data_IF_900270268774
#
_entry.id   IF_900270268774
#
_cell.length_a   1.000
_cell.length_b   1.000
_cell.length_c   1.000
_cell.angle_alpha   90.00
_cell.angle_beta   90.00
_cell.angle_gamma   90.00
#
_symmetry.space_group_name_H-M   'P 1'
#
loop_
_entity.id
_entity.type
_entity.pdbx_description
1 polymer ?
#
# COMPACT_ATOMS: atom_id res chain seq x y z
N UNK A 1 -5.25 25.48 -13.22
CA UNK A 1 -6.39 25.06 -13.62
C UNK A 1 -5.81 24.40 -14.59
N UNK A 2 -5.85 23.17 -15.60
CA UNK A 2 -5.38 22.39 -16.59
C UNK A 2 -5.43 23.91 -17.86
N UNK A 3 -4.26 23.60 -18.22
CA UNK A 3 -4.30 23.76 -19.91
C UNK A 3 -5.36 23.12 -20.87
N UNK A 4 -6.65 23.47 -21.35
CA UNK A 4 -7.84 23.07 -22.27
C UNK A 4 -6.57 22.15 -23.45
N UNK A 5 -6.04 22.64 -24.34
CA UNK A 5 -5.35 22.51 -25.25
C UNK A 5 -4.43 20.92 -24.66
N UNK A 6 -4.17 20.93 -23.98
CA UNK A 6 -3.07 20.08 -23.21
C UNK A 6 -4.31 19.13 -23.01
N UNK A 7 -5.07 19.13 -22.09
CA UNK A 7 -6.26 18.12 -22.09
C UNK A 7 -6.77 17.27 -23.34
N UNK A 8 -6.90 18.43 -24.49
CA UNK A 8 -7.21 17.74 -25.35
C UNK A 8 -6.45 16.78 -26.18
N UNK A 9 -5.29 17.52 -26.01
CA UNK A 9 -3.97 16.83 -26.34
C UNK A 9 -3.89 15.26 -25.84
N UNK A 10 -3.94 15.19 -24.61
CA UNK A 10 -3.55 13.97 -23.96
C UNK A 10 -4.86 12.83 -23.72
N UNK A 11 -6.54 13.31 -24.36
CA UNK A 11 -7.80 12.86 -24.77
C UNK A 11 -7.13 12.31 -26.00
N UNK A 12 -6.41 12.77 -26.66
CA UNK A 12 -5.90 11.99 -28.27
C UNK A 12 -4.81 10.86 -28.50
N UNK A 13 -4.48 10.69 -27.37
CA UNK A 13 -3.33 9.26 -26.89
C UNK A 13 -2.06 9.80 -26.76
N UNK A 14 -1.85 8.65 -26.27
CA UNK A 14 0.20 8.49 -26.55
C UNK A 14 0.86 9.19 -27.48
N UNK A 15 0.47 8.70 -28.50
CA UNK A 15 0.78 8.93 -30.11
C UNK A 15 0.61 10.57 -30.15
N UNK A 16 -0.38 11.08 -30.09
CA UNK A 16 -0.12 12.26 -30.12
C UNK A 16 0.68 13.39 -29.09
N UNK A 17 0.23 12.61 -28.04
CA UNK A 17 1.74 13.88 -27.18
C UNK A 17 2.96 13.62 -27.56
N UNK A 18 3.17 12.09 -27.99
CA UNK A 18 4.96 11.80 -28.82
C UNK A 18 5.02 12.99 -29.64
N UNK A 19 4.03 13.34 -30.93
CA UNK A 19 4.15 13.97 -31.85
C UNK A 19 4.37 15.38 -31.74
N UNK A 20 3.39 15.74 -30.39
CA UNK A 20 3.54 17.06 -30.36
C UNK A 20 4.68 17.30 -29.32
N UNK A 21 5.20 16.48 -28.49
CA UNK A 21 6.58 16.88 -28.00
C UNK A 21 7.68 16.74 -29.54
N UNK A 22 7.93 16.23 -30.28
CA UNK A 22 8.69 16.78 -31.63
C UNK A 22 8.68 17.59 -32.38
N UNK A 23 7.12 18.25 -32.46
CA UNK A 23 7.20 19.48 -33.03
C UNK A 23 7.25 20.63 -31.83
N UNK A 24 7.15 20.86 -30.77
CA UNK A 24 7.25 21.52 -29.45
C UNK A 24 8.42 21.21 -29.16
N UNK A 25 9.99 20.56 -29.59
CA UNK A 25 11.20 19.94 -28.48
C UNK A 25 11.68 21.06 -28.89
N UNK A 26 11.44 22.59 -29.16
CA UNK A 26 12.32 23.78 -29.39
C UNK A 26 11.42 25.18 -29.03
N UNK A 27 11.17 25.75 -28.16
CA UNK A 27 11.00 27.08 -28.31
C UNK A 27 11.78 28.07 -27.29
N UNK A 28 12.41 29.30 -27.84
CA UNK A 28 13.69 29.87 -27.35
C UNK A 28 12.91 30.64 -26.07
N UNK A 29 13.49 31.03 -25.02
CA UNK A 29 13.06 32.67 -24.62
C UNK A 29 13.49 33.82 -25.09
N UNK A 30 12.56 34.46 -25.55
CA UNK A 30 12.56 36.11 -25.72
C UNK A 30 12.60 37.21 -25.12
N UNK A 31 13.04 36.99 -23.79
CA UNK A 31 12.94 37.70 -22.76
C UNK A 31 13.78 37.65 -21.25
N UNK A 32 14.53 37.32 -21.06
CA UNK A 32 15.85 37.16 -20.52
C UNK A 32 17.49 36.88 -20.74
N UNK A 33 18.26 37.98 -20.90
CA UNK A 33 18.65 38.89 -20.31
C UNK A 33 19.10 39.58 -21.13
N UNK A 34 18.96 40.68 -21.22
CA UNK A 34 19.65 42.33 -21.47
C UNK A 34 20.39 42.50 -20.40
N UNK A 35 21.46 42.30 -20.20
CA UNK A 35 22.55 42.77 -19.03
C UNK A 35 23.35 44.13 -19.56
N UNK A 36 22.98 44.95 -19.61
CA UNK A 36 23.41 46.09 -20.24
C UNK A 36 24.56 46.82 -19.17
N UNK A 37 26.08 45.87 -19.85
CA UNK A 37 27.56 46.18 -19.53
C UNK A 37 27.79 47.60 -19.10
N UNK A 38 27.47 48.19 -17.94
CA UNK A 38 28.55 49.46 -17.76
C UNK A 38 29.46 49.88 -17.63
N UNK A 39 29.98 49.85 -19.13
CA UNK A 39 31.90 49.79 -18.80
C UNK A 39 32.19 50.84 -19.67
N UNK A 40 33.12 51.98 -19.02
CA UNK A 40 33.75 52.92 -19.83
C UNK A 40 34.66 52.13 -20.86
N UNK A 41 34.57 53.25 -22.00
CA UNK A 41 35.46 52.18 -23.12
C UNK A 41 37.03 53.16 -23.23
N UNK A 42 37.89 51.94 -22.67
CA UNK A 42 38.73 52.12 -23.13
C UNK A 42 39.45 51.19 -23.08
N UNK A 43 39.55 49.85 -23.98
CA UNK A 43 40.14 48.86 -25.09
C UNK A 43 40.12 48.58 -26.30
N UNK A 44 40.80 48.14 -26.99
CA UNK A 44 40.49 47.90 -28.57
C UNK A 44 40.41 46.15 -28.70
N UNK A 45 39.33 46.07 -29.63
CA UNK A 45 39.43 44.96 -30.14
C UNK A 45 38.86 43.44 -29.45
N UNK A 46 37.41 43.12 -29.58
CA UNK A 46 37.29 41.74 -29.46
C UNK A 46 36.00 41.84 -30.10
N UNK A 47 35.82 41.22 -31.41
CA UNK A 47 34.64 40.39 -31.84
C UNK A 47 34.19 39.10 -31.00
N UNK A 48 33.34 39.46 -30.39
CA UNK A 48 32.61 38.79 -29.48
C UNK A 48 31.34 37.87 -29.46
N UNK A 49 31.12 37.21 -30.52
CA UNK A 49 29.54 36.70 -31.08
C UNK A 49 29.25 35.86 -30.21
N UNK A 50 28.55 36.39 -29.03
CA UNK A 50 28.07 35.56 -28.07
C UNK A 50 27.08 34.49 -28.40
N UNK A 51 26.92 33.28 -28.73
CA UNK A 51 26.32 32.49 -29.16
C UNK A 51 25.22 32.70 -27.31
N UNK A 52 23.80 32.53 -27.86
CA UNK A 52 23.32 32.13 -26.39
C UNK A 52 23.36 31.06 -25.70
N UNK A 53 23.52 31.12 -24.59
CA UNK A 53 23.69 29.09 -23.81
C UNK A 53 22.23 28.81 -23.85
N UNK A 54 21.91 27.96 -24.60
CA UNK A 54 20.79 27.17 -24.27
C UNK A 54 20.85 26.35 -23.31
N UNK A 55 19.80 26.69 -22.36
CA UNK A 55 19.25 25.52 -21.11
C UNK A 55 18.01 25.16 -22.28
N UNK A 56 19.26 23.62 -22.44
CA UNK A 56 17.61 22.47 -22.98
C UNK A 56 16.47 22.01 -22.37
N UNK A 57 15.97 22.82 -22.03
CA UNK A 57 14.41 22.70 -21.70
C UNK A 57 13.46 22.46 -22.48
N UNK A 58 12.79 20.62 -22.38
CA UNK A 58 11.46 19.86 -23.32
C UNK A 58 10.49 21.13 -22.30
N UNK A 59 9.20 20.86 -23.72
CA UNK A 59 7.80 21.94 -23.28
C UNK A 59 7.62 20.41 -22.26
N UNK A 60 6.48 21.39 -21.42
CA UNK A 60 5.38 20.58 -20.20
C UNK A 60 4.30 20.69 -20.39
N UNK A 61 3.71 19.35 -20.60
CA UNK A 61 2.34 19.75 -19.71
C UNK A 61 1.40 19.96 -18.61
N UNK A 62 0.63 21.10 -19.06
CA UNK A 62 -0.14 21.44 -17.41
C UNK A 62 -1.57 20.46 -17.25
N UNK A 63 -1.24 19.58 -16.83
CA UNK A 63 -2.57 18.97 -16.65
C UNK A 63 -3.34 18.99 -15.38
N UNK A 64 -2.97 20.33 -14.15
CA UNK A 64 -3.25 20.38 -12.75
C UNK A 64 -5.38 20.33 -12.62
N UNK A 65 -4.81 19.64 -11.83
CA UNK A 65 -6.84 19.09 -11.59
C UNK A 65 -7.82 18.44 -13.03
N UNK A 66 -6.68 18.00 -14.15
CA UNK A 66 -7.40 17.56 -15.15
C UNK A 66 -8.32 16.51 -14.95
N UNK A 67 -9.49 15.93 -15.47
CA UNK A 67 -10.46 14.61 -15.18
C UNK A 67 -10.18 13.92 -16.49
N UNK A 68 -9.35 13.12 -15.99
CA UNK A 68 -8.69 12.23 -17.14
C UNK A 68 -9.45 10.87 -17.19
N UNK A 69 -10.13 10.12 -16.13
CA UNK A 69 -11.01 9.11 -15.50
C UNK A 69 -11.05 7.96 -16.87
N UNK A 70 -10.22 6.73 -16.74
CA UNK A 70 -10.36 6.30 -18.04
C UNK A 70 -9.15 6.34 -19.25
N UNK A 71 -8.46 6.90 -19.46
CA UNK A 71 -7.76 7.41 -20.29
C UNK A 71 -7.06 6.48 -20.52
N UNK A 72 -6.26 6.27 -21.97
CA UNK A 72 -5.45 5.04 -22.57
C UNK A 72 -4.35 6.08 -22.54
N UNK A 73 -3.59 5.76 -21.79
CA UNK A 73 -1.47 6.58 -22.18
C UNK A 73 -0.70 5.56 -21.89
N UNK A 74 -0.55 4.17 -22.55
CA UNK A 74 0.14 3.11 -22.28
C UNK A 74 1.83 3.77 -23.10
N UNK A 75 2.69 3.71 -22.53
CA UNK A 75 4.13 4.41 -22.88
C UNK A 75 4.19 5.75 -23.41
N UNK A 76 3.24 6.10 -22.89
CA UNK A 76 3.22 7.55 -22.48
C UNK A 76 4.33 8.34 -21.91
N UNK A 77 5.04 9.60 -22.57
CA UNK A 77 6.57 10.25 -22.22
C UNK A 77 5.41 11.54 -21.67
N UNK A 78 5.50 11.28 -20.34
CA UNK A 78 4.46 12.58 -19.11
C UNK A 78 5.59 12.56 -18.15
N UNK A 79 6.76 12.21 -18.32
CA UNK A 79 8.23 13.15 -17.32
C UNK A 79 7.89 13.77 -17.13
N UNK A 80 8.45 15.31 -15.99
CA UNK A 80 8.74 16.23 -15.84
C UNK A 80 7.63 16.96 -15.69
N UNK A 81 5.87 16.43 -16.50
CA UNK A 81 4.82 17.38 -16.51
C UNK A 81 4.24 17.06 -15.10
N UNK A 82 3.08 18.91 -15.14
CA UNK A 82 2.27 18.96 -13.83
C UNK A 82 0.81 18.45 -14.40
N UNK A 83 0.70 17.50 -13.54
CA UNK A 83 -0.48 16.78 -13.23
C UNK A 83 -1.05 16.40 -11.73
N UNK A 84 -0.72 17.35 -10.82
CA UNK A 84 -1.38 17.93 -9.59
C UNK A 84 -3.09 17.90 -9.95
N UNK A 85 -3.20 17.35 -8.38
CA UNK A 85 -4.52 16.90 -8.38
C UNK A 85 -5.56 16.58 -9.13
N UNK A 86 -4.98 15.84 -10.43
CA UNK A 86 -5.78 15.35 -11.98
C UNK A 86 -6.31 14.03 -11.09
N UNK A 87 -7.34 13.61 -11.79
CA UNK A 87 -7.94 12.11 -11.64
C UNK A 87 -7.96 11.67 -13.18
N UNK A 88 -7.06 10.46 -12.59
CA UNK A 88 -6.31 9.17 -13.49
C UNK A 88 -7.34 8.21 -12.73
N UNK A 89 -8.31 7.98 -12.74
CA UNK A 89 -9.10 6.53 -12.01
C UNK A 89 -9.50 5.95 -13.42
N UNK A 90 -9.21 4.57 -13.06
CA UNK A 90 -9.47 3.62 -14.16
C UNK A 90 -8.49 4.01 -15.38
N UNK A 91 -7.62 4.75 -15.26
CA UNK A 91 -6.84 4.78 -16.36
C UNK A 91 -5.75 3.94 -16.72
N UNK A 92 -5.16 3.55 -18.04
CA UNK A 92 -4.17 2.54 -18.14
C UNK A 92 -3.02 4.06 -19.00
N UNK A 93 -1.91 3.70 -17.88
CA UNK A 93 -0.94 4.45 -17.85
C UNK A 93 0.21 2.61 -18.04
N UNK A 94 0.50 1.90 -18.03
CA UNK A 94 1.73 0.81 -18.35
C UNK A 94 2.64 1.19 -19.08
N UNK A 95 3.54 1.45 -19.08
CA UNK A 95 5.04 1.67 -19.23
C UNK A 95 4.85 3.33 -19.66
N UNK A 96 4.50 3.95 -19.25
CA UNK A 96 4.65 4.79 -19.63
C UNK A 96 5.85 5.59 -18.29
N UNK A 97 6.24 6.87 -18.99
CA UNK A 97 7.68 7.48 -18.75
C UNK A 97 6.65 8.38 -17.40
N UNK A 98 7.26 8.76 -16.13
CA UNK A 98 6.17 9.86 -15.28
C UNK A 98 7.70 10.33 -14.38
N UNK A 99 8.99 10.12 -14.77
CA UNK A 99 10.12 10.51 -14.32
C UNK A 99 9.97 12.01 -13.74
N UNK A 100 10.17 12.25 -12.59
CA UNK A 100 9.86 13.22 -12.18
C UNK A 100 9.40 14.50 -12.33
N UNK A 101 7.75 13.79 -12.39
CA UNK A 101 6.63 14.67 -12.77
C UNK A 101 6.30 15.08 -11.65
N UNK A 102 5.12 15.43 -11.24
CA UNK A 102 4.39 15.83 -10.36
C UNK A 102 3.10 15.62 -10.74
N UNK A 103 2.58 14.55 -9.46
CA UNK A 103 1.00 13.92 -8.99
C UNK A 103 0.64 14.31 -7.77
N UNK A 104 1.19 15.49 -7.37
CA UNK A 104 0.96 15.56 -5.69
C UNK A 104 -0.42 15.68 -5.46
N UNK A 105 -1.61 15.00 -4.81
CA UNK A 105 -3.19 14.82 -4.72
C UNK A 105 -3.49 14.22 -5.65
N UNK A 106 -2.99 13.83 -6.45
CA UNK A 106 -3.49 13.13 -7.98
C UNK A 106 -4.17 12.02 -7.68
N UNK A 107 -5.54 11.54 -7.74
CA UNK A 107 -6.38 10.30 -7.94
C UNK A 107 -6.43 9.79 -9.01
N UNK A 108 -5.40 8.34 -8.67
CA UNK A 108 -5.27 7.50 -9.86
C UNK A 108 -5.26 5.92 -9.08
N UNK A 109 -6.52 5.68 -8.54
CA UNK A 109 -7.50 4.55 -7.96
C UNK A 109 -7.81 3.66 -9.26
N UNK A 110 -7.71 2.35 -8.89
CA UNK A 110 -7.86 1.27 -9.88
C UNK A 110 -7.05 1.58 -11.45
N UNK A 111 -6.30 2.10 -11.49
CA UNK A 111 -5.36 2.11 -12.94
C UNK A 111 -4.39 1.14 -12.63
N UNK A 112 -4.15 1.33 -14.51
CA UNK A 112 -2.98 0.56 -14.57
C UNK A 112 -1.69 0.74 -15.08
N UNK A 113 -0.85 1.11 -13.51
CA UNK A 113 0.52 1.53 -13.99
C UNK A 113 1.54 0.69 -14.30
N UNK A 114 1.12 -0.77 -14.26
CA UNK A 114 2.40 -2.05 -14.25
C UNK A 114 3.40 -1.66 -15.52
N UNK A 115 4.85 -1.49 -14.68
CA UNK A 115 6.06 -1.06 -15.45
C UNK A 115 6.74 0.37 -15.64
N UNK A 116 5.53 1.24 -14.99
CA UNK A 116 5.84 2.78 -15.32
C UNK A 116 7.44 3.20 -14.42
N UNK A 117 7.69 4.05 -15.10
CA UNK A 117 8.89 4.97 -14.36
C UNK A 117 8.34 6.16 -13.73
N UNK A 118 8.23 5.81 -12.55
CA UNK A 118 7.75 7.29 -11.43
C UNK A 118 9.38 7.95 -10.58
N UNK A 119 10.39 7.60 -11.54
CA UNK A 119 12.07 7.97 -10.38
C UNK A 119 11.95 9.11 -9.94
N UNK A 120 11.81 9.72 -9.05
CA UNK A 120 11.96 11.13 -8.66
C UNK A 120 10.58 12.17 -8.48
N UNK A 121 9.90 11.39 -9.29
CA UNK A 121 8.10 11.63 -9.00
C UNK A 121 7.67 12.41 -8.00
N UNK A 122 7.04 13.48 -7.68
CA UNK A 122 6.62 14.28 -6.62
C UNK A 122 5.47 13.60 -6.34
N UNK A 123 4.80 13.02 -5.27
CA UNK A 123 3.11 12.24 -5.42
C UNK A 123 2.91 12.15 -4.11
N UNK A 124 2.93 13.33 -3.43
CA UNK A 124 2.57 13.73 -1.88
C UNK A 124 1.26 13.05 -1.53
N UNK A 125 0.43 13.05 -0.79
CA UNK A 125 -0.99 12.45 -0.41
C UNK A 125 -1.29 12.32 -1.67
N UNK A 126 -1.14 11.48 -2.86
CA UNK A 126 -2.22 10.53 -3.91
C UNK A 126 -2.71 9.41 -3.80
N UNK A 127 -3.60 9.52 -4.26
CA UNK A 127 -4.42 7.97 -4.24
C UNK A 127 -4.21 7.27 -5.20
N UNK A 128 -3.79 5.70 -4.89
CA UNK A 128 -3.49 4.88 -5.53
C UNK A 128 -4.35 3.23 -5.51
N UNK A 129 -5.17 3.66 -4.39
CA UNK A 129 -6.08 2.73 -4.08
C UNK A 129 -6.53 2.04 -5.12
N UNK A 130 -6.24 0.30 -4.96
CA UNK A 130 -6.44 -0.77 -5.45
C UNK A 130 -5.93 -0.88 -7.11
N UNK A 131 -4.61 -0.43 -7.32
CA UNK A 131 -4.12 0.03 -8.52
C UNK A 131 -3.14 -0.39 -8.93
N UNK A 132 -2.44 -1.08 -9.93
CA UNK A 132 -1.51 -1.90 -10.07
C UNK A 132 -0.27 -1.27 -10.58
N UNK A 133 0.90 -1.42 -9.79
CA UNK A 133 1.98 -0.56 -9.96
C UNK A 133 3.15 -1.75 -10.56
N UNK A 134 2.81 -3.18 -10.53
CA UNK A 134 3.51 -4.42 -10.34
C UNK A 134 4.79 -4.34 -11.85
N UNK A 135 6.08 -4.17 -11.17
CA UNK A 135 7.08 -4.07 -12.00
C UNK A 135 7.72 -2.90 -12.40
N UNK A 136 6.64 -1.67 -11.49
CA UNK A 136 7.57 -0.40 -11.74
C UNK A 136 8.61 -0.01 -11.39
N UNK A 137 9.24 1.18 -11.39
CA UNK A 137 10.48 2.43 -10.45
C UNK A 137 9.91 3.68 -10.15
N UNK A 138 9.79 3.36 -8.72
CA UNK A 138 9.35 4.49 -8.09
C UNK A 138 10.61 4.71 -7.25
N UNK A 139 11.75 4.43 -7.88
CA UNK A 139 13.43 5.03 -6.68
C UNK A 139 13.51 6.75 -6.60
N UNK A 140 13.65 7.11 -5.23
CA UNK A 140 13.62 8.46 -4.85
C UNK A 140 12.37 9.49 -4.84
N UNK A 141 11.40 8.80 -5.28
CA UNK A 141 10.21 8.91 -5.51
C UNK A 141 9.35 10.07 -4.12
N UNK A 142 8.48 11.07 -3.86
CA UNK A 142 8.39 11.14 -2.66
C UNK A 142 6.70 10.79 -2.92
N UNK A 143 6.14 9.78 -2.07
CA UNK A 143 4.75 9.44 -1.97
C UNK A 143 4.16 9.44 -0.34
N UNK A 144 4.70 10.47 0.60
CA UNK A 144 4.60 11.05 1.90
C UNK A 144 2.81 10.68 1.73
N UNK A 145 2.28 10.33 2.82
CA UNK A 145 1.14 10.31 3.40
C UNK A 145 0.36 9.91 1.98
N UNK A 146 0.68 8.93 0.93
CA UNK A 146 -0.18 8.85 0.13
C UNK A 146 -1.11 7.29 0.65
N UNK A 147 -1.89 7.41 -0.29
CA UNK A 147 -2.86 6.06 0.13
C UNK A 147 -2.54 4.69 -0.97
N UNK A 148 -1.99 3.65 -0.76
CA UNK A 148 -1.83 2.61 -1.48
C UNK A 148 -2.55 1.54 -1.45
N UNK A 149 -3.42 1.67 -0.40
CA UNK A 149 -4.49 0.39 -0.13
C UNK A 149 -4.55 -0.67 -0.96
N UNK A 150 -4.68 -2.34 -0.91
CA UNK A 150 -5.23 -2.77 -1.55
C UNK A 150 -3.99 -2.97 -2.95
N UNK A 151 -3.29 -1.58 -3.44
CA UNK A 151 -2.33 -1.85 -4.62
C UNK A 151 -1.07 -2.91 -4.47
N UNK A 152 -1.15 -3.08 -5.94
CA UNK A 152 -0.04 -4.00 -6.07
C UNK A 152 0.98 -3.50 -6.61
N UNK A 153 2.24 -4.03 -5.86
CA UNK A 153 3.59 -2.91 -6.04
C UNK A 153 4.64 -4.22 -5.87
N UNK A 154 4.39 -5.70 -6.21
CA UNK A 154 4.93 -6.61 -6.55
C UNK A 154 5.86 -6.63 -7.69
N UNK A 155 7.41 -7.40 -7.15
CA UNK A 155 8.88 -6.55 -7.64
C UNK A 155 9.05 -5.18 -8.30
N UNK A 156 8.41 -3.96 -7.50
CA UNK A 156 8.73 -3.07 -7.61
C UNK A 156 10.04 -2.50 -7.21
N UNK A 157 10.90 -1.47 -7.85
CA UNK A 157 11.61 -0.64 -7.33
C UNK A 157 11.26 0.57 -6.42
N UNK A 158 11.53 0.63 -4.91
CA UNK A 158 11.18 1.68 -4.45
C UNK A 158 12.54 2.40 -3.40
N UNK A 159 13.57 2.11 -3.97
CA UNK A 159 15.08 2.43 -3.30
C UNK A 159 14.92 3.46 -3.02
N UNK A 160 14.97 4.48 -1.57
CA UNK A 160 15.32 5.43 -1.38
C UNK A 160 13.90 6.19 -1.50
N UNK A 161 12.68 5.52 -1.70
CA UNK A 161 11.72 6.33 -1.65
C UNK A 161 11.00 6.71 -0.54
N UNK A 162 10.39 7.97 0.10
CA UNK A 162 9.83 8.61 1.09
C UNK A 162 8.17 7.84 0.79
N UNK A 163 7.91 7.11 1.70
CA UNK A 163 6.67 6.61 1.75
C UNK A 163 6.29 6.71 3.30
N UNK A 164 6.80 7.55 4.04
CA UNK A 164 6.23 8.50 5.56
C UNK A 164 4.46 8.79 5.55
N UNK A 165 4.00 8.20 6.52
CA UNK A 165 2.77 8.23 6.33
C UNK A 165 1.97 7.59 5.90
N UNK A 166 2.59 6.95 4.73
CA UNK A 166 1.84 6.34 3.90
C UNK A 166 0.82 5.20 4.18
N UNK A 167 -0.60 4.99 3.87
CA UNK A 167 -1.13 4.34 3.79
C UNK A 167 -1.48 2.45 3.23
N UNK A 168 -0.12 1.93 3.29
CA UNK A 168 0.34 0.67 2.50
C UNK A 168 -1.10 -0.89 3.17
N UNK A 169 -2.23 -0.21 3.55
CA UNK A 169 -2.68 -1.55 4.02
C UNK A 169 -3.53 -2.35 3.03
N UNK A 170 -3.55 -3.47 3.17
CA UNK A 170 -3.49 -4.91 2.12
C UNK A 170 -2.60 -4.44 0.46
N UNK A 171 -1.46 -4.02 0.59
CA UNK A 171 -0.71 -3.37 -0.11
C UNK A 171 0.02 -5.01 -0.38
N UNK A 172 0.12 -5.61 -2.01
CA UNK A 172 1.25 -6.28 -2.13
C UNK A 172 2.95 -5.93 -2.69
N UNK A 173 3.55 -6.07 -1.35
CA UNK A 173 4.96 -5.38 -1.95
C UNK A 173 6.32 -6.31 -1.99
N UNK A 174 5.31 -7.74 -2.43
CA UNK A 174 6.48 -9.24 -2.47
C UNK A 174 7.33 -8.82 -3.35
N UNK A 175 8.56 -9.45 -3.37
CA UNK A 175 9.56 -8.74 -3.92
C UNK A 175 10.14 -7.52 -4.25
N UNK A 176 9.81 -6.71 -3.63
CA UNK A 176 9.96 -5.19 -4.29
C UNK A 176 11.09 -4.75 -3.38
N UNK A 177 11.93 -3.87 -3.93
CA UNK A 177 13.02 -3.29 -3.05
C UNK A 177 13.04 -2.30 -2.47
N UNK A 178 12.62 -2.35 -0.98
CA UNK A 178 12.17 -1.32 -0.37
C UNK A 178 14.13 -0.26 0.43
N UNK A 179 14.86 -0.37 -0.22
CA UNK A 179 16.26 -0.43 0.48
C UNK A 179 16.46 1.04 0.47
N UNK A 180 16.87 1.59 1.88
CA UNK A 180 16.87 2.80 2.47
C UNK A 180 15.43 3.56 2.38
N UNK A 181 14.29 2.99 2.08
CA UNK A 181 12.91 3.59 1.89
C UNK A 181 12.78 4.44 3.29
N UNK A 182 12.16 5.57 3.49
CA UNK A 182 11.54 6.34 4.77
C UNK A 182 9.94 5.88 4.79
N UNK A 183 9.97 4.88 5.79
CA UNK A 183 8.59 3.95 6.46
C UNK A 183 8.13 4.41 7.47
N UNK A 184 8.61 5.76 7.66
CA UNK A 184 7.74 6.61 8.56
C UNK A 184 6.43 7.20 9.55
N UNK A 185 5.94 5.88 10.42
CA UNK A 185 4.58 6.28 10.58
C UNK A 185 3.93 5.34 9.27
N UNK A 186 4.61 5.02 8.33
CA UNK A 186 3.45 4.28 7.73
C UNK A 186 2.72 3.09 8.15
N UNK A 187 1.35 2.52 7.70
CA UNK A 187 0.22 1.64 8.15
C UNK A 187 0.97 0.63 6.88
N UNK A 188 1.52 -0.65 7.46
CA UNK A 188 1.80 -1.66 6.68
C UNK A 188 1.00 -2.60 7.02
N UNK A 189 -0.14 -2.39 7.59
CA UNK A 189 -1.37 -3.72 7.93
C UNK A 189 -1.29 -4.14 6.87
N UNK A 190 -1.49 -5.62 6.92
CA UNK A 190 -2.23 -7.23 6.40
C UNK A 190 -0.93 -6.81 5.07
N UNK A 191 -0.36 -6.33 4.93
CA UNK A 191 0.45 -6.29 3.42
C UNK A 191 1.62 -7.46 3.35
N UNK A 192 1.83 -7.84 2.11
CA UNK A 192 2.44 -8.80 2.01
C UNK A 192 4.20 -8.24 1.55
N UNK A 193 4.93 -8.92 2.18
CA UNK A 193 6.90 -8.12 2.15
C UNK A 193 7.64 -9.36 2.08
N UNK A 194 6.75 -10.54 1.36
CA UNK A 194 7.50 -11.66 1.26
C UNK A 194 8.68 -11.42 0.37
N UNK A 195 9.92 -11.38 0.32
CA UNK A 195 10.78 -11.49 -0.24
C UNK A 195 10.78 -10.09 -0.41
N UNK A 196 10.68 -9.11 0.53
CA UNK A 196 11.10 -7.92 0.21
C UNK A 196 12.56 -7.14 0.88
N UNK A 197 13.09 -6.31 0.12
CA UNK A 197 14.26 -6.02 0.76
C UNK A 197 13.66 -4.83 1.60
N UNK A 198 14.30 -4.85 3.25
CA UNK A 198 13.98 -3.62 3.44
C UNK A 198 15.63 -3.05 3.98
N UNK A 199 16.54 -3.27 3.22
CA UNK A 199 17.79 -3.06 4.41
C UNK A 199 17.94 -1.78 3.99
N UNK A 200 18.45 -0.89 5.58
CA UNK A 200 18.77 0.16 5.87
C UNK A 200 17.30 1.16 5.89
N UNK A 201 16.22 0.52 5.87
CA UNK A 201 14.66 0.87 5.70
C UNK A 201 14.26 1.66 7.04
N UNK A 202 14.14 3.19 7.32
CA UNK A 202 13.57 3.44 8.51
C UNK A 202 12.11 2.83 9.13
N UNK A 203 11.34 2.74 9.85
CA UNK A 203 10.55 2.21 10.44
C UNK A 203 9.88 2.63 10.90
N UNK A 204 10.50 3.47 12.22
CA UNK A 204 10.46 4.33 13.31
C UNK A 204 8.41 4.85 13.53
N UNK A 205 8.00 4.58 14.03
CA UNK A 205 6.92 4.81 14.34
C UNK A 205 5.86 4.07 13.17
N UNK A 206 6.57 2.82 12.48
CA UNK A 206 5.60 2.11 11.64
C UNK A 206 4.32 1.32 12.19
N UNK A 207 3.45 1.10 11.88
CA UNK A 207 2.85 -0.11 12.04
C UNK A 207 2.90 -1.29 11.57
N UNK A 208 3.01 -2.61 11.81
CA UNK A 208 3.49 -3.63 11.01
C UNK A 208 2.00 -4.57 11.23
N UNK A 209 1.11 -4.54 11.16
CA UNK A 209 0.22 -5.77 12.00
C UNK A 209 -0.62 -6.69 11.02
N UNK A 210 -0.22 -7.81 11.20
CA UNK A 210 -0.67 -8.76 10.49
C UNK A 210 -0.40 -8.82 8.76
N UNK A 211 0.96 -8.37 9.27
CA UNK A 211 1.92 -8.36 7.67
C UNK A 211 2.58 -9.72 7.47
N UNK A 212 2.58 -10.72 5.83
CA UNK A 212 3.49 -11.37 5.56
C UNK A 212 5.13 -11.02 5.36
N UNK A 213 5.63 -11.83 6.39
CA UNK A 213 7.04 -10.77 5.94
C UNK A 213 8.25 -12.27 5.74
N UNK A 214 7.55 -13.04 5.00
CA UNK A 214 8.47 -14.70 4.88
C UNK A 214 9.51 -14.11 4.09
N UNK A 215 10.69 -14.81 4.77
CA UNK A 215 11.91 -14.57 3.33
C UNK A 215 12.18 -12.76 3.45
N UNK A 216 11.51 -11.77 4.02
CA UNK A 216 11.94 -10.39 3.84
C UNK A 216 13.09 -9.63 4.78
N UNK A 217 14.19 -8.87 4.50
CA UNK A 217 15.17 -8.38 4.81
C UNK A 217 15.08 -7.19 5.61
N UNK A 218 15.52 -7.06 6.78
CA UNK A 218 15.56 -5.94 7.56
C UNK A 218 16.73 -5.67 7.78
N UNK A 219 17.95 -5.83 7.22
CA UNK A 219 19.41 -5.61 7.81
C UNK A 219 19.69 -3.77 7.95
N UNK A 220 20.18 -3.47 8.86
CA UNK A 220 20.76 -2.63 9.22
C UNK A 220 19.45 -1.37 9.30
N UNK A 221 17.79 -2.40 9.16
CA UNK A 221 16.60 -1.45 9.28
C UNK A 221 16.66 -0.55 10.36
N UNK A 222 16.02 0.54 10.56
CA UNK A 222 15.51 1.40 11.87
C UNK A 222 14.79 1.67 12.37
N UNK A 223 14.35 1.37 13.74
CA UNK A 223 13.27 0.72 14.17
C UNK A 223 13.43 1.86 15.72
N UNK A 224 12.23 2.23 15.64
CA UNK A 224 11.99 3.06 17.19
C UNK A 224 10.07 3.33 17.54
N UNK A 225 9.19 2.97 18.03
CA UNK A 225 8.17 3.53 18.44
C UNK A 225 7.41 2.39 17.57
N UNK A 226 8.22 1.36 16.62
CA UNK A 226 7.11 0.54 15.79
C UNK A 226 6.93 -0.45 16.25
N UNK A 227 5.42 -0.62 15.82
CA UNK A 227 4.51 -1.69 16.59
C UNK A 227 4.40 -2.55 15.42
N UNK A 228 5.03 -3.82 15.70
CA UNK A 228 4.72 -5.37 15.18
C UNK A 228 3.86 -6.32 16.37
N UNK A 229 2.95 -6.86 15.38
CA UNK A 229 2.02 -6.87 15.91
C UNK A 229 1.31 -8.36 14.85
N UNK A 230 1.15 -9.29 15.57
CA UNK A 230 0.44 -10.49 15.02
C UNK A 230 1.40 -11.29 13.31
N UNK A 231 2.49 -10.62 13.35
CA UNK A 231 3.30 -11.03 12.60
C UNK A 231 4.55 -12.45 13.11
N UNK A 232 4.81 -13.22 11.53
CA UNK A 232 5.61 -14.09 12.16
C UNK A 232 7.30 -13.60 11.63
N UNK A 233 8.02 -13.99 12.30
CA UNK A 233 9.33 -12.92 12.32
C UNK A 233 10.38 -14.19 11.91
N UNK A 234 10.16 -15.58 11.99
CA UNK A 234 10.89 -16.61 12.07
C UNK A 234 11.70 -16.30 10.57
N UNK A 235 11.22 -16.27 9.66
CA UNK A 235 11.57 -16.16 7.95
C UNK A 235 12.35 -15.01 8.11
N UNK A 236 12.34 -13.89 8.97
CA UNK A 236 12.74 -11.95 8.43
C UNK A 236 14.57 -12.47 8.76
N UNK A 237 14.79 -12.26 7.26
CA UNK A 237 16.87 -12.28 7.51
C UNK A 237 17.28 -10.65 7.98
N UNK A 238 18.02 -11.18 9.05
CA UNK A 238 19.00 -10.03 9.74
C UNK A 238 18.26 -8.70 10.28
N UNK A 239 16.89 -9.31 11.59
CA UNK A 239 16.65 -9.04 12.18
C UNK A 239 17.80 -8.49 13.56
N UNK A 240 18.40 -9.48 13.95
CA UNK A 240 19.99 -9.22 14.63
C UNK A 240 21.33 -7.57 14.25
N UNK A 241 20.65 -7.82 12.96
CA UNK A 241 21.36 -6.45 12.62
C UNK A 241 20.37 -4.93 12.63
N UNK A 242 18.96 -5.45 13.35
CA UNK A 242 18.18 -4.09 13.11
C UNK A 242 18.78 -2.86 14.38
N UNK A 243 18.69 -1.95 14.06
CA UNK A 243 19.06 -0.73 14.69
C UNK A 243 18.12 -0.08 15.36
N UNK A 244 17.35 -0.16 16.72
CA UNK A 244 16.73 -0.23 17.42
C UNK A 244 17.14 1.47 18.30
N UNK A 245 16.78 2.61 17.86
CA UNK A 245 16.84 3.99 18.30
C UNK A 245 15.61 4.49 19.19
N UNK A 246 15.00 3.44 19.83
CA UNK A 246 13.90 3.24 20.94
C UNK A 246 13.06 2.63 21.09
N UNK A 247 12.37 2.57 21.52
CA UNK A 247 11.92 1.21 22.29
C UNK A 247 10.67 0.64 21.36
N UNK A 248 10.50 -0.42 20.75
CA UNK A 248 9.22 -0.93 19.67
C UNK A 248 8.75 -1.87 20.81
N UNK A 249 7.26 -1.59 20.32
CA UNK A 249 6.17 -2.81 20.97
C UNK A 249 6.25 -3.96 19.82
N UNK A 250 6.47 -5.15 20.47
CA UNK A 250 6.35 -6.67 19.82
C UNK A 250 5.22 -7.17 20.70
N UNK A 251 4.24 -8.01 20.39
CA UNK A 251 3.36 -8.43 20.70
C UNK A 251 3.29 -9.96 20.82
N UNK A 252 2.66 -10.15 22.17
CA UNK A 252 2.64 -11.67 22.22
C UNK A 252 2.31 -12.61 21.43
N UNK A 253 1.58 -12.11 20.79
CA UNK A 253 0.87 -13.02 19.39
C UNK A 253 2.09 -12.80 18.74
N UNK A 254 2.48 -12.06 18.12
CA UNK A 254 4.06 -11.59 17.21
C UNK A 254 4.83 -13.31 17.53
N UNK A 255 5.12 -13.31 18.87
CA UNK A 255 6.04 -14.15 20.13
C UNK A 255 5.75 -15.32 19.62
N UNK A 256 4.08 -15.79 19.96
CA UNK A 256 3.54 -16.95 19.64
C UNK A 256 3.84 -17.44 18.30
N UNK A 257 3.34 -16.50 17.45
CA UNK A 257 3.76 -17.05 16.20
C UNK A 257 4.79 -17.03 15.48
N UNK A 258 5.60 -16.65 15.98
CA UNK A 258 7.31 -16.87 15.39
C UNK A 258 7.49 -17.77 16.07
N UNK A 259 6.60 -19.15 16.96
CA UNK A 259 7.32 -20.11 17.21
C UNK A 259 8.43 -19.67 18.13
N UNK A 260 8.66 -18.94 18.71
CA UNK A 260 9.89 -18.48 19.55
C UNK A 260 10.96 -18.65 19.13
N UNK A 261 10.83 -18.54 17.51
CA UNK A 261 12.64 -18.27 16.82
C UNK A 261 12.81 -16.81 16.75
N UNK A 262 12.28 -15.98 17.35
CA UNK A 262 12.96 -14.41 17.31
C UNK A 262 14.20 -14.69 17.86
N UNK A 263 15.29 -13.36 17.04
CA UNK A 263 17.02 -13.21 17.81
C UNK A 263 16.82 -12.35 19.64
N UNK A 264 16.73 -12.94 20.62
CA UNK A 264 17.20 -11.76 21.66
C UNK A 264 17.89 -10.84 21.36
N UNK A 265 18.73 -10.35 20.66
CA UNK A 265 19.15 -9.62 20.68
C UNK A 265 18.49 -8.32 20.20
N UNK A 266 17.51 -8.41 18.85
CA UNK A 266 16.27 -8.21 18.76
C UNK A 266 15.52 -7.57 19.53
N UNK A 267 14.89 -8.74 20.01
CA UNK A 267 13.80 -8.25 21.57
C UNK A 267 14.85 -7.48 22.55
N UNK A 268 15.60 -7.77 22.83
CA UNK A 268 16.61 -6.91 24.12
C UNK A 268 16.32 -5.50 23.59
N UNK A 269 17.11 -5.43 22.40
CA UNK A 269 16.98 -4.09 21.47
C UNK A 269 16.00 -3.40 21.82
N UNK A 270 14.78 -3.76 21.34
CA UNK A 270 13.47 -3.14 21.22
C UNK A 270 12.89 -3.24 22.40
N UNK A 271 13.69 -3.21 23.31
CA UNK A 271 12.72 -3.24 25.08
C UNK A 271 12.17 -4.25 25.82
N UNK A 272 11.91 -5.44 24.99
CA UNK A 272 11.65 -6.34 25.60
C UNK A 272 11.67 -6.94 26.88
N UNK A 273 10.61 -6.94 27.87
CA UNK A 273 11.08 -7.04 29.55
C UNK A 273 11.61 -8.63 29.09
N UNK A 274 12.73 -8.97 30.14
CA UNK A 274 13.17 -10.54 30.11
C UNK A 274 12.52 -11.59 30.60
N UNK A 275 11.72 -11.21 31.63
CA UNK A 275 10.58 -12.59 31.68
C UNK A 275 10.08 -13.18 30.38
N UNK A 276 9.54 -12.06 29.21
CA UNK A 276 8.79 -12.54 28.13
C UNK A 276 9.87 -13.14 27.14
N UNK A 277 11.04 -12.50 27.03
CA UNK A 277 12.23 -13.26 26.41
C UNK A 277 12.53 -14.48 26.78
N UNK A 278 12.36 -15.21 27.86
CA UNK A 278 12.46 -16.30 28.09
C UNK A 278 11.34 -17.07 28.20
N UNK A 279 10.50 -16.34 28.57
CA UNK A 279 8.95 -17.14 28.16
C UNK A 279 8.91 -18.13 26.27
N UNK A 280 10.19 -16.95 25.80
CA UNK A 280 9.86 -17.86 23.95
C UNK A 280 10.62 -18.63 24.00
N UNK A 281 11.40 -19.26 24.93
CA UNK A 281 12.30 -20.66 24.74
C UNK A 281 10.90 -22.17 25.09
N UNK A 282 9.67 -22.06 25.74
CA UNK A 282 9.00 -22.84 26.09
C UNK A 282 8.40 -22.52 24.85
N UNK A 283 8.42 -22.26 23.81
CA UNK A 283 7.26 -21.82 22.47
C UNK A 283 8.38 -22.71 21.57
N UNK A 284 9.57 -22.30 21.57
CA UNK A 284 10.35 -23.30 20.64
C UNK A 284 9.87 -24.54 20.02
N UNK A 285 9.33 -25.62 21.09
CA UNK A 285 8.99 -26.82 21.17
C UNK A 285 7.46 -27.33 20.79
N UNK A 286 6.73 -25.84 20.64
CA UNK A 286 5.09 -25.87 20.34
C UNK A 286 5.04 -26.06 19.10
N UNK A 287 4.34 -27.01 18.82
CA UNK A 287 4.28 -27.11 16.99
C UNK A 287 2.94 -26.81 16.75
N UNK A 288 2.19 -26.05 18.18
CA UNK A 288 0.13 -25.65 18.16
C UNK A 288 0.81 -23.88 17.44
N UNK A 289 0.16 -23.88 16.03
CA UNK A 289 -0.47 -22.26 15.64
C UNK A 289 -1.47 -22.19 17.07
N UNK A 290 -1.74 -21.08 17.20
CA UNK A 290 -3.10 -20.68 17.89
C UNK A 290 -3.42 -19.60 17.19
N UNK A 291 -4.30 -20.19 16.52
CA UNK A 291 -4.85 -18.71 15.33
C UNK A 291 -6.26 -18.27 16.20
N UNK A 292 -6.22 -17.03 15.85
CA UNK A 292 -7.65 -16.36 16.86
C UNK A 292 -8.55 -16.65 15.84
N UNK A 293 -10.22 -16.62 16.02
CA UNK A 293 -10.77 -17.04 15.25
C UNK A 293 -12.39 -15.66 15.34
N UNK A 294 -12.49 -15.17 14.13
CA UNK A 294 -13.65 -14.78 14.58
C UNK A 294 -14.75 -15.18 13.99
N UNK A 295 -15.93 -15.17 14.35
CA UNK A 295 -16.94 -16.05 14.36
C UNK A 295 -18.26 -15.07 13.47
N UNK A 296 -18.62 -14.55 12.59
CA UNK A 296 -19.38 -13.35 12.15
C UNK A 296 -20.90 -13.80 11.93
N UNK A 297 -22.00 -13.65 11.99
CA UNK A 297 -23.43 -14.20 11.87
C UNK A 297 -24.36 -13.74 12.35
N UNK A 298 -25.78 -13.30 11.69
CA UNK A 298 -26.92 -12.56 12.48
C UNK A 298 -27.18 -12.83 13.72
N UNK A 299 -27.95 -12.36 14.78
CA UNK A 299 -27.91 -12.14 16.03
C UNK A 299 -28.88 -13.68 16.21
N UNK A 300 -29.73 -14.23 14.97
CA UNK A 300 -30.39 -15.44 14.81
C UNK A 300 -29.49 -16.80 14.97
N UNK A 301 -28.40 -16.42 14.67
CA UNK A 301 -26.93 -17.33 14.43
C UNK A 301 -26.80 -17.81 16.05
N UNK A 302 -26.49 -17.16 17.39
CA UNK A 302 -26.14 -17.26 18.43
C UNK A 302 -25.99 -18.67 18.88
N UNK A 303 -26.60 -19.51 18.92
CA UNK A 303 -26.28 -20.50 19.32
C UNK A 303 -25.42 -21.88 18.45
N UNK A 304 -25.71 -21.51 17.14
CA UNK A 304 -24.13 -21.71 16.56
C UNK A 304 -23.10 -21.45 16.40
N UNK A 305 -23.14 -20.58 16.49
CA UNK A 305 -21.87 -19.60 16.95
C UNK A 305 -21.13 -19.69 18.32
N UNK A 306 -21.86 -20.12 19.61
CA UNK A 306 -21.75 -20.61 20.74
C UNK A 306 -21.29 -22.01 20.60
N UNK A 307 -21.54 -22.76 19.70
CA UNK A 307 -21.72 -24.45 19.38
C UNK A 307 -20.06 -24.80 18.97
N UNK A 308 -20.01 -23.89 18.16
CA UNK A 308 -18.51 -23.61 17.18
C UNK A 308 -17.69 -23.20 18.37
N UNK A 309 -17.99 -22.06 18.72
CA UNK A 309 -17.02 -21.32 19.95
C UNK A 309 -16.34 -22.47 21.11
N UNK A 310 -17.68 -23.57 21.49
CA UNK A 310 -17.57 -24.40 22.48
C UNK A 310 -16.09 -25.61 22.14
N UNK A 311 -16.74 -25.76 20.36
CA UNK A 311 -15.68 -26.74 19.82
C UNK A 311 -14.19 -26.09 19.66
N UNK A 312 -13.96 -25.19 19.64
CA UNK A 312 -12.80 -24.53 19.18
C UNK A 312 -12.02 -23.96 20.45
N UNK A 313 -13.07 -23.96 21.17
CA UNK A 313 -12.61 -23.69 22.83
C UNK A 313 -11.47 -25.28 23.54
N UNK A 314 -12.31 -26.36 22.83
CA UNK A 314 -11.72 -27.64 23.58
C UNK A 314 -10.28 -28.10 23.12
N UNK A 315 -10.04 -27.15 21.72
CA UNK A 315 -8.90 -27.41 21.20
C UNK A 315 -7.68 -26.04 21.38
N UNK A 316 -8.24 -25.55 22.34
CA UNK A 316 -7.18 -24.25 22.92
C UNK A 316 -7.33 -22.93 21.86
N UNK A 317 -7.90 -22.84 20.67
CA UNK A 317 -7.90 -22.06 20.16
C UNK A 317 -9.55 -20.53 20.85
N UNK A 318 -8.43 -19.41 20.75
CA UNK A 318 -9.26 -18.35 21.07
C UNK A 318 -10.70 -17.78 20.11
N UNK A 319 -11.84 -17.98 20.33
CA UNK A 319 -12.87 -17.48 19.39
C UNK A 319 -13.61 -16.44 20.28
N UNK A 320 -14.37 -15.48 18.94
CA UNK A 320 -15.23 -14.11 19.52
C UNK A 320 -16.31 -14.36 18.50
N UNK A 321 -17.17 -13.97 19.24
CA UNK A 321 -18.62 -13.84 17.98
C UNK A 321 -18.79 -12.29 17.99
N UNK A 322 -19.08 -11.90 16.24
CA UNK A 322 -19.82 -10.38 16.08
C UNK A 322 -20.55 -10.96 15.44
N UNK A 323 -21.99 -10.09 15.46
CA UNK A 323 -23.17 -9.71 14.86
C UNK A 323 -23.29 -9.15 14.14
N UNK A 324 -23.61 -9.44 13.01
CA UNK A 324 -23.49 -8.28 11.80
C UNK A 324 -25.07 -7.49 11.63
N UNK A 325 -26.18 -7.45 12.70
CA UNK A 325 -27.54 -7.27 12.62
C UNK A 325 -27.35 -6.37 13.14
N UNK A 326 -26.40 -5.70 14.40
CA UNK A 326 -26.62 -4.68 15.66
C UNK A 326 -26.44 -3.51 14.50
N UNK A 327 -27.55 -3.09 14.47
CA UNK A 327 -28.21 -1.61 14.04
C UNK A 327 -27.47 -0.29 15.19
N UNK A 328 -27.27 -0.43 16.27
CA UNK A 328 -26.52 0.71 16.65
C UNK A 328 -25.70 0.58 16.63
N UNK A 329 -24.52 -0.28 16.34
CA UNK A 329 -23.24 -0.28 16.06
C UNK A 329 -23.19 0.00 13.95
N UNK A 330 -23.94 -0.24 13.39
CA UNK A 330 -24.16 0.24 12.46
C UNK A 330 -24.28 1.56 12.11
N UNK A 331 -24.80 2.53 12.77
CA UNK A 331 -25.15 3.57 12.86
C UNK A 331 -24.15 4.86 13.77
N UNK A 332 -23.53 4.38 14.56
CA UNK A 332 -22.40 4.85 15.32
C UNK A 332 -21.13 4.71 14.53
N UNK A 333 -21.06 4.01 13.20
CA UNK A 333 -20.03 3.75 12.94
C UNK A 333 -18.99 2.87 13.71
N UNK A 334 -19.20 2.07 14.62
CA UNK A 334 -18.82 1.26 15.36
C UNK A 334 -18.06 0.53 14.77
N UNK A 335 -18.94 -0.57 14.26
CA UNK A 335 -18.65 -1.37 13.40
C UNK A 335 -17.43 -1.17 12.44
N UNK A 336 -16.06 -1.52 13.04
CA UNK A 336 -15.05 -1.19 12.29
C UNK A 336 -14.62 -2.12 11.47
N UNK A 337 -14.47 -2.51 10.25
CA UNK A 337 -14.10 -3.33 9.54
C UNK A 337 -12.66 -3.33 9.77
N UNK A 338 -12.12 -2.36 10.20
CA UNK A 338 -10.34 -2.82 10.40
C UNK A 338 -10.38 -3.02 11.81
N UNK A 339 -11.16 -3.68 12.59
CA UNK A 339 -10.89 -4.51 13.60
C UNK A 339 -10.90 -5.92 13.45
N UNK A 340 -11.45 -6.68 12.29
CA UNK A 340 -11.22 -7.95 11.49
C UNK A 340 -10.15 -8.16 11.12
N UNK A 341 -9.14 -7.03 10.82
CA UNK A 341 -8.08 -7.12 10.63
C UNK A 341 -6.88 -7.75 11.69
N UNK A 342 -7.50 -7.79 13.00
CA UNK A 342 -6.62 -8.56 14.33
C UNK A 342 -6.59 -10.01 14.12
N UNK A 343 -7.84 -10.58 13.55
CA UNK A 343 -7.74 -12.27 13.16
C UNK A 343 -7.23 -12.67 12.23
N UNK A 344 -6.74 -14.20 13.10
CA UNK A 344 -6.24 -15.20 12.03
C UNK A 344 -7.24 -15.82 10.76
N UNK A 345 -8.43 -15.67 11.60
CA UNK A 345 -9.57 -16.35 10.89
C UNK A 345 -10.94 -15.86 10.81
N UNK A 346 -11.61 -16.02 9.94
CA UNK A 346 -13.04 -15.24 10.19
C UNK A 346 -13.74 -16.22 9.64
N UNK A 347 -14.75 -16.89 10.81
CA UNK A 347 -15.78 -17.77 10.06
C UNK A 347 -16.75 -17.09 9.90
N UNK A 348 -17.42 -17.25 8.82
CA UNK A 348 -18.86 -16.17 8.18
C UNK A 348 -19.83 -17.43 8.14
N UNK A 349 -20.63 -17.46 9.09
CA UNK A 349 -22.10 -17.93 8.73
C UNK A 349 -23.05 -17.48 7.93
N UNK A 350 -23.21 -18.84 6.96
CA UNK A 350 -23.99 -18.59 5.50
C UNK A 350 -25.22 -19.34 5.84
N UNK A 351 -26.17 -19.33 7.16
CA UNK A 351 -27.34 -19.22 6.98
C UNK A 351 -28.04 -18.29 6.70
N UNK A 352 -29.46 -19.50 6.27
CA UNK A 352 -31.02 -18.72 6.20
C UNK A 352 -30.91 -17.42 6.30
N UNK A 353 -30.93 -17.34 7.68
CA UNK A 353 -31.16 -15.46 8.25
C UNK A 353 -30.09 -14.69 8.37
N UNK A 354 -28.52 -15.63 7.97
CA UNK A 354 -27.90 -14.35 7.88
C UNK A 354 -27.64 -14.26 6.23
N UNK A 355 -27.85 -14.81 5.34
CA UNK A 355 -28.24 -14.26 4.01
C UNK A 355 -29.46 -13.76 3.62
N UNK A 356 -30.20 -13.77 4.48
CA UNK A 356 -32.06 -13.51 4.42
C UNK A 356 -31.86 -11.62 4.84
N UNK A 357 -30.95 -11.40 5.62
CA UNK A 357 -30.67 -10.16 6.66
C UNK A 357 -30.00 -9.13 5.57
N UNK A 358 -30.71 -8.09 5.01
CA UNK A 358 -29.96 -7.06 4.52
C UNK A 358 -28.76 -6.85 4.93
N UNK A 359 -28.51 -6.09 6.41
CA UNK A 359 -27.67 -5.72 7.16
C UNK A 359 -26.31 -7.09 7.01
N UNK A 360 -26.51 -7.74 7.34
CA UNK A 360 -25.59 -8.97 7.25
C UNK A 360 -25.13 -9.60 6.17
N UNK A 361 -25.64 -9.33 5.15
CA UNK A 361 -25.29 -9.07 3.62
C UNK A 361 -24.49 -8.04 3.25
N UNK A 362 -24.78 -7.17 3.64
CA UNK A 362 -23.90 -5.73 3.23
C UNK A 362 -22.56 -5.45 3.87
N UNK A 363 -22.59 -6.35 5.15
CA UNK A 363 -21.33 -6.44 5.95
C UNK A 363 -20.35 -7.57 5.00
N UNK A 364 -20.81 -8.67 4.82
CA UNK A 364 -20.52 -9.73 4.00
C UNK A 364 -19.98 -9.10 2.70
N UNK A 365 -21.09 -8.18 1.86
CA UNK A 365 -19.84 -7.70 0.50
C UNK A 365 -18.94 -6.81 0.71
N UNK A 366 -18.94 -5.98 1.90
CA UNK A 366 -17.96 -5.14 2.22
C UNK A 366 -16.46 -5.89 2.72
N UNK A 367 -16.74 -6.84 3.61
CA UNK A 367 -15.80 -7.44 3.82
C UNK A 367 -15.09 -8.59 2.62
N UNK A 368 -15.53 -8.88 2.08
CA UNK A 368 -15.36 -9.82 0.82
C UNK A 368 -14.88 -8.58 -0.44
N UNK A 369 -15.18 -7.43 -0.57
CA UNK A 369 -14.47 -6.64 -1.25
C UNK A 369 -13.47 -5.51 -0.56
N UNK A 370 -12.98 -6.01 0.51
CA UNK A 370 -11.66 -5.50 1.67
C UNK A 370 -10.84 -6.30 1.44
N UNK A 371 -10.98 -7.97 1.53
CA UNK A 371 -10.19 -8.73 1.55
C UNK A 371 -9.30 -9.11 -0.63
N UNK A 372 -8.07 -8.96 -0.23
CA UNK A 372 -7.65 -10.01 -1.79
C UNK A 372 -7.89 -11.08 -1.39
N UNK A 373 -7.34 -11.95 -2.45
CA UNK A 373 -8.09 -13.13 -3.28
C UNK A 373 -7.10 -14.21 -2.36
N UNK A 374 -5.72 -13.77 -1.96
CA UNK A 374 -4.50 -14.63 -1.18
C UNK A 374 -5.08 -14.66 0.52
N UNK A 375 -5.67 -13.25 1.35
CA UNK A 375 -6.91 -13.13 2.31
C UNK A 375 -7.96 -14.03 2.27
N UNK A 376 -8.41 -14.31 1.26
CA UNK A 376 -9.54 -15.20 1.58
C UNK A 376 -9.62 -16.46 1.71
N UNK A 377 -8.01 -17.24 1.88
CA UNK A 377 -7.82 -18.02 2.57
C UNK A 377 -8.04 -17.96 4.13
N UNK A 378 -8.05 -17.27 4.73
CA UNK A 378 -8.68 -16.87 5.65
C UNK A 378 -9.76 -17.22 6.40
N UNK A 379 -10.67 -16.68 5.31
CA UNK A 379 -12.33 -16.63 5.83
C UNK A 379 -12.74 -18.42 5.27
N UNK A 380 -13.08 -18.83 6.73
CA UNK A 380 -14.15 -20.35 6.34
C UNK A 380 -15.53 -19.71 6.22
N UNK A 381 -16.27 -19.92 5.57
CA UNK A 381 -17.47 -20.44 5.19
C UNK A 381 -18.54 -21.67 6.09
N UNK A 382 -19.18 -21.50 6.78
CA UNK A 382 -19.99 -22.53 7.36
C UNK A 382 -21.39 -22.00 6.92
N UNK A 383 -22.00 -23.06 6.21
CA UNK A 383 -23.44 -23.09 5.43
C UNK A 383 -24.33 -24.27 6.09
N UNK A 384 -25.11 -24.19 7.12
CA UNK A 384 -26.03 -25.34 7.74
C UNK A 384 -26.79 -25.33 6.37
N UNK A 385 -27.05 -24.90 5.74
CA UNK A 385 -28.49 -24.92 4.30
C UNK A 385 -28.09 -24.91 3.29
N UNK A 386 -28.51 -25.72 1.91
CA UNK A 386 -28.15 -25.51 0.73
C UNK A 386 -28.89 -24.42 -0.46
N UNK A 387 -28.73 -23.05 0.63
CA UNK A 387 -29.25 -21.52 0.24
C UNK A 387 -28.01 -21.09 -0.16
N UNK A 388 -27.03 -21.61 0.27
CA UNK A 388 -25.46 -21.09 -0.25
C UNK A 388 -25.36 -21.20 -1.55
N UNK A 389 -25.65 -22.65 -1.57
CA UNK A 389 -25.47 -23.48 -3.28
C UNK A 389 -26.80 -23.11 -4.14
N UNK A 390 -27.96 -23.10 -3.48
CA UNK A 390 -29.12 -22.65 -4.44
C UNK A 390 -29.30 -21.24 -4.94
N UNK A 391 -28.68 -19.98 -4.03
CA UNK A 391 -28.64 -18.55 -4.45
C UNK A 391 -27.65 -18.14 -5.31
N UNK A 392 -28.01 -17.87 -6.80
CA UNK A 392 -27.11 -17.13 -7.68
C UNK A 392 -26.70 -15.63 -7.40
N UNK A 393 -26.50 -15.08 -5.93
CA UNK A 393 -26.46 -13.78 -5.98
C UNK A 393 -24.55 -13.53 -5.67
N UNK A 394 -24.48 -12.18 -6.60
CA UNK A 394 -22.64 -11.97 -6.84
C UNK A 394 -22.18 -12.09 -5.09
N UNK A 395 -22.93 -11.92 -3.86
CA UNK A 395 -22.12 -12.22 -2.39
C UNK A 395 -22.18 -13.86 -2.17
N UNK A 396 -23.03 -14.93 -2.77
CA UNK A 396 -23.44 -16.13 -2.60
C UNK A 396 -22.29 -17.00 -4.02
N UNK A 397 -22.10 -16.05 -4.75
CA UNK A 397 -20.92 -16.60 -5.57
C UNK A 397 -19.60 -16.07 -5.18
N UNK A 398 -19.24 -15.31 -4.66
CA UNK A 398 -18.68 -14.84 -3.79
C UNK A 398 -17.46 -15.45 -2.54
N UNK A 399 -18.63 -16.04 -1.59
CA UNK A 399 -18.43 -16.77 -0.70
C UNK A 399 -17.96 -18.23 -1.13
N UNK A 400 -18.47 -18.83 -2.09
CA UNK A 400 -18.57 -20.20 -2.51
C UNK A 400 -16.87 -20.10 -3.26
N UNK A 401 -16.49 -18.65 -3.58
CA UNK A 401 -14.98 -18.59 -4.27
C UNK A 401 -14.30 -18.20 -2.80
#
# INVERSE_FOLDING_TARGET
>A
MANSEHISLVRSGASAIATWREVNYMIPNPSKDEFKLSYRLEDRSTHETFRPEFVHGRAKLDLTGAFLSGIKLPGADLSYDDLAGCDLTGSNLRSADLFGCTLNAAVISRSNLSRITLTRANMVGCSLIRSDLSSSTLEMADLSGADLAFANLTYCNLEGANLSGANLTSTDLSWANLARTNLRGANISLTSLMMADLTGADLRGAQIMNADLESSIFMNAVMAVTKIVNCDLKGVIGLDMVNNQGPSTISLDTISKSGGMIPESFLRSAGVAGPLIQSQEALRDTRRRYPTVLIVGASSDTDLAEKIRDGLAKFDVPSWTMVGDDEEAVQSNKIILSHSTYYDSLLILATENSLGNSLTSQYYSELLSTTRVESKQNITVVATDDILFNREDRLCTSLRE
#
